data_IF_181109687069
#
_entry.id   IF_181109687069
#
_cell.length_a   1.000
_cell.length_b   1.000
_cell.length_c   1.000
_cell.angle_alpha   90.00
_cell.angle_beta   90.00
_cell.angle_gamma   90.00
#
_symmetry.space_group_name_H-M   'P 1'
#
loop_
_entity.id
_entity.type
_entity.pdbx_description
1 polymer ?
#
# COMPACT_ATOMS: atom_id res chain seq x y z
N UNK A 1 -9.67 -0.90 -1.19
CA UNK A 1 -9.75 -1.15 0.64
C UNK A 1 -8.34 -1.02 1.30
N UNK A 2 -8.24 -0.27 2.26
CA UNK A 2 -6.80 -0.24 2.88
C UNK A 2 -6.98 -0.27 4.25
N UNK A 3 -6.61 -1.16 5.11
CA UNK A 3 -6.47 -0.85 6.70
C UNK A 3 -5.37 -0.37 7.10
N UNK A 4 -5.51 0.61 7.62
CA UNK A 4 -4.10 1.34 8.43
C UNK A 4 -3.94 1.02 10.14
N UNK A 5 -2.89 1.06 10.48
CA UNK A 5 -2.61 0.98 12.09
C UNK A 5 -3.17 2.95 12.28
N UNK A 6 -4.13 2.98 13.84
CA UNK A 6 -3.31 4.02 14.39
C UNK A 6 -2.43 4.03 14.91
N UNK A 7 -2.16 5.30 15.91
CA UNK A 7 -0.73 5.95 16.81
C UNK A 7 -1.64 5.30 18.06
N UNK A 8 -0.79 4.76 18.68
CA UNK A 8 -0.90 3.95 19.98
C UNK A 8 -1.71 5.03 20.89
N UNK A 9 -1.22 6.15 20.87
CA UNK A 9 -1.55 7.06 21.51
C UNK A 9 -3.16 7.47 21.51
N UNK A 10 -3.71 7.18 19.88
CA UNK A 10 -5.01 7.57 19.57
C UNK A 10 -6.15 7.82 20.78
N UNK A 11 -6.40 8.15 20.85
CA UNK A 11 -7.85 8.02 21.64
C UNK A 11 -9.35 8.46 20.96
N UNK A 12 -9.54 7.32 20.54
CA UNK A 12 -11.31 7.75 19.89
C UNK A 12 -12.36 7.86 21.05
N UNK A 13 -13.32 8.62 20.88
CA UNK A 13 -14.34 8.33 22.29
C UNK A 13 -15.48 6.78 21.46
N UNK A 14 -15.52 5.84 22.70
CA UNK A 14 -15.77 4.75 22.14
C UNK A 14 -17.29 4.69 21.85
N UNK A 15 -18.12 5.58 21.81
CA UNK A 15 -19.23 5.91 21.63
C UNK A 15 -19.58 5.92 20.32
N UNK A 16 -18.64 6.78 19.59
CA UNK A 16 -18.73 7.58 17.99
C UNK A 16 -17.25 7.28 17.48
N UNK A 17 -16.60 6.26 17.08
CA UNK A 17 -15.90 6.18 16.50
C UNK A 17 -16.00 6.90 15.00
N UNK A 18 -15.37 7.97 14.09
CA UNK A 18 -15.66 8.70 13.23
C UNK A 18 -15.57 7.50 12.09
N UNK A 19 -17.50 7.55 11.41
CA UNK A 19 -17.08 6.68 10.24
C UNK A 19 -18.16 7.73 9.18
N UNK A 20 -17.07 8.50 8.34
CA UNK A 20 -17.33 9.66 7.63
C UNK A 20 -16.63 9.38 6.37
N UNK A 21 -17.17 10.34 4.95
CA UNK A 21 -16.17 10.56 4.03
C UNK A 21 -14.73 10.63 4.93
N UNK A 22 -13.35 10.12 3.86
CA UNK A 22 -12.41 10.45 4.35
C UNK A 22 -11.64 11.83 4.71
N UNK A 23 -12.31 12.83 3.31
CA UNK A 23 -11.99 14.07 3.70
C UNK A 23 -12.92 14.82 4.09
N UNK A 24 -13.79 15.02 5.05
CA UNK A 24 -14.41 15.24 6.47
C UNK A 24 -13.70 14.95 7.72
N UNK A 25 -13.20 14.27 7.89
CA UNK A 25 -12.41 13.69 9.23
C UNK A 25 -10.68 13.64 8.64
N UNK A 26 -10.33 14.28 7.95
CA UNK A 26 -8.61 14.27 7.91
C UNK A 26 -7.81 14.05 9.00
N UNK A 27 -8.49 15.13 9.60
CA UNK A 27 -7.53 15.22 11.57
C UNK A 27 -7.63 14.33 12.25
N UNK A 28 -8.73 13.13 11.69
CA UNK A 28 -8.93 11.84 12.75
C UNK A 28 -8.14 10.99 12.29
N UNK A 29 -8.28 11.13 10.73
CA UNK A 29 -7.14 9.97 9.96
C UNK A 29 -5.95 10.64 9.65
N UNK A 30 -5.12 11.66 10.21
CA UNK A 30 -3.73 11.05 10.24
C UNK A 30 -3.11 10.82 11.23
N UNK A 31 -4.21 10.46 12.57
CA UNK A 31 -3.36 9.64 13.73
C UNK A 31 -3.31 8.06 13.17
N UNK A 32 -4.18 7.42 11.79
CA UNK A 32 -4.29 6.62 11.58
C UNK A 32 -3.71 6.27 10.08
N UNK A 33 -2.76 7.62 9.23
CA UNK A 33 -1.78 7.11 8.25
C UNK A 33 -1.15 6.52 7.74
N UNK A 34 -0.43 6.22 8.55
CA UNK A 34 1.07 5.86 8.36
C UNK A 34 1.44 4.64 8.25
N UNK A 35 0.89 3.67 8.84
CA UNK A 35 1.44 2.33 9.23
C UNK A 35 0.22 1.37 8.16
N UNK A 36 -0.09 0.80 6.73
CA UNK A 36 -0.48 0.14 6.15
C UNK A 36 -0.74 -1.32 6.22
N UNK A 37 -1.61 -1.92 6.86
CA UNK A 37 -1.56 -3.53 7.33
C UNK A 37 -2.66 -4.34 6.23
N UNK A 38 -3.02 -3.86 5.33
CA UNK A 38 -3.26 -4.73 4.36
C UNK A 38 -3.96 -3.54 3.81
N UNK A 39 -3.77 -4.03 2.19
CA UNK A 39 -4.57 -3.36 0.78
C UNK A 39 -5.51 -4.65 0.05
N UNK A 40 -6.50 -4.23 -0.66
CA UNK A 40 -6.97 -4.64 -1.71
C UNK A 40 -7.62 -3.55 -2.71
N UNK A 41 -7.12 -4.13 -3.96
CA UNK A 41 -7.56 -3.33 -5.12
C UNK A 41 -8.47 -4.68 -6.15
N UNK A 42 -9.26 -3.28 -7.21
CA UNK A 42 -9.98 -4.41 -8.24
C UNK A 42 -8.94 -4.71 -8.88
N UNK A 43 -9.53 -5.81 -8.93
CA UNK A 43 -8.33 -7.42 -9.53
C UNK A 43 -7.76 -8.01 -8.61
N UNK A 44 -7.55 -7.36 -7.50
CA UNK A 44 -6.89 -8.53 -6.38
C UNK A 44 -7.26 -9.63 -6.78
N UNK A 45 -6.44 -10.54 -5.71
CA UNK A 45 -6.67 -11.86 -5.52
C UNK A 45 -7.75 -12.10 -4.03
N UNK A 46 -8.37 -12.99 -3.67
CA UNK A 46 -9.75 -12.42 -2.88
C UNK A 46 -8.46 -12.81 -0.97
N UNK A 47 -7.44 -13.53 -1.36
CA UNK A 47 -6.60 -14.11 -0.49
C UNK A 47 -5.43 -13.51 -0.99
N UNK A 48 -4.75 -12.91 -0.28
CA UNK A 48 -2.92 -12.45 0.12
C UNK A 48 -2.37 -13.55 0.96
N UNK A 49 -1.51 -14.75 0.22
CA UNK A 49 -0.82 -15.05 1.57
C UNK A 49 0.23 -14.76 1.61
N UNK A 50 0.85 -14.79 3.42
CA UNK A 50 2.53 -14.23 3.39
C UNK A 50 3.33 -15.66 3.46
N UNK A 51 4.60 -15.28 3.56
CA UNK A 51 5.30 -16.06 3.80
C UNK A 51 5.12 -17.19 4.90
N UNK A 52 5.78 -18.51 5.05
CA UNK A 52 5.63 -19.17 6.00
C UNK A 52 6.48 -18.70 7.27
N UNK A 53 7.50 -18.14 6.85
CA UNK A 53 8.12 -17.29 7.59
C UNK A 53 8.12 -16.19 8.59
N UNK A 54 6.97 -15.26 7.89
CA UNK A 54 6.69 -13.91 8.12
C UNK A 54 5.08 -14.05 8.16
N UNK A 55 5.10 -12.70 9.07
CA UNK A 55 3.24 -12.51 9.74
C UNK A 55 3.30 -11.00 9.97
N UNK A 56 2.06 -10.49 10.17
CA UNK A 56 2.23 -9.32 10.21
C UNK A 56 1.94 -9.01 11.99
N UNK A 57 2.53 -8.73 12.95
CA UNK A 57 2.46 -9.10 14.28
C UNK A 57 1.01 -7.96 15.05
N UNK A 58 0.49 -8.60 15.74
CA UNK A 58 -1.48 -8.23 16.04
C UNK A 58 -1.45 -8.15 17.58
N UNK A 59 -1.63 -7.23 18.36
CA UNK A 59 -1.66 -7.32 19.41
C UNK A 59 -0.27 -7.24 20.76
N UNK A 60 -0.79 -7.45 21.86
CA UNK A 60 0.59 -6.82 22.78
C UNK A 60 0.70 -5.56 23.50
N UNK A 61 1.83 -5.28 24.16
CA UNK A 61 1.79 -4.65 25.32
C UNK A 61 2.81 -3.20 24.29
N UNK A 62 3.16 -3.28 23.17
CA UNK A 62 3.18 -2.15 21.71
C UNK A 62 2.01 -2.16 20.64
N UNK A 63 1.26 -2.53 20.92
CA UNK A 63 0.30 -2.32 19.51
C UNK A 63 -0.93 -1.23 19.85
N UNK A 64 -1.39 -1.17 18.67
CA UNK A 64 -2.23 -0.28 18.49
C UNK A 64 -3.76 -0.20 19.08
N UNK A 65 -4.52 0.69 19.47
CA UNK A 65 -6.00 0.47 20.13
C UNK A 65 -6.77 0.05 18.80
N UNK A 66 -6.36 0.65 18.20
CA UNK A 66 -7.07 0.54 16.63
C UNK A 66 -6.85 0.87 15.41
N UNK A 67 -7.48 0.02 14.47
CA UNK A 67 -7.62 0.13 13.49
C UNK A 67 -8.49 1.16 12.34
N UNK A 68 -7.64 1.93 11.18
CA UNK A 68 -8.76 2.30 10.50
C UNK A 68 -9.12 1.38 9.32
N UNK A 69 -10.07 1.18 9.02
CA UNK A 69 -10.61 0.51 7.56
C UNK A 69 -11.14 1.77 6.51
N UNK A 70 -10.09 2.05 5.25
CA UNK A 70 -10.29 3.19 4.13
C UNK A 70 -11.25 2.26 3.23
N UNK A 71 -12.57 2.51 2.46
CA UNK A 71 -12.50 2.05 1.67
C UNK A 71 -13.52 3.08 0.67
N UNK A 72 -12.80 2.77 -0.78
CA UNK A 72 -13.07 3.59 -1.89
C UNK A 72 -14.37 3.18 -2.94
N UNK A 73 -15.47 4.09 -3.04
CA UNK A 73 -16.53 3.76 -3.60
C UNK A 73 -16.51 4.37 -4.71
N UNK A 74 -16.83 3.55 -5.94
CA UNK A 74 -16.97 4.56 -7.48
C UNK A 74 -18.59 3.88 -7.47
N UNK A 75 -19.28 5.07 -7.68
CA UNK A 75 -20.38 4.81 -7.78
C UNK A 75 -21.12 5.97 -8.98
N UNK A 76 -20.83 5.19 -10.34
CA UNK A 76 -21.14 6.08 -11.51
C UNK A 76 -22.83 6.00 -11.90
N UNK A 77 -23.53 5.52 -10.98
CA UNK A 77 -25.00 5.03 -11.25
C UNK A 77 -25.66 6.27 -10.20
N UNK A 78 -24.67 7.05 -9.29
CA UNK A 78 -24.84 7.68 -7.91
C UNK A 78 -26.32 6.96 -7.43
N UNK A 79 -25.94 5.50 -7.25
CA UNK A 79 -27.10 4.80 -6.50
C UNK A 79 -27.49 5.51 -4.77
N UNK A 80 -28.47 5.64 -4.02
CA UNK A 80 -28.54 6.46 -3.12
C UNK A 80 -29.00 5.33 -2.26
N UNK A 81 -28.76 5.61 -1.02
CA UNK A 81 -29.19 4.65 0.13
C UNK A 81 -29.04 3.17 -0.16
N UNK A 82 -27.95 3.11 -0.65
CA UNK A 82 -27.96 1.53 -0.70
C UNK A 82 -26.34 0.38 0.42
N UNK A 83 -27.34 -0.30 1.55
CA UNK A 83 -27.08 -0.60 2.50
C UNK A 83 -25.43 -1.53 1.87
N UNK A 84 -24.30 -1.03 2.59
CA UNK A 84 -23.27 -2.13 2.17
C UNK A 84 -22.31 -2.52 3.43
N UNK A 85 -21.94 -3.81 3.38
CA UNK A 85 -21.34 -4.49 4.41
C UNK A 85 -20.04 -5.16 3.99
N UNK A 86 -19.41 -4.12 3.28
CA UNK A 86 -17.36 -4.99 2.89
C UNK A 86 -16.48 -4.48 3.83
N UNK A 87 -15.91 -5.14 3.88
CA UNK A 87 -14.40 -5.46 4.67
C UNK A 87 -13.34 -6.30 4.15
N UNK A 88 -12.29 -6.31 5.26
CA UNK A 88 -11.22 -7.33 5.07
C UNK A 88 -10.95 -8.38 6.38
N UNK A 89 -11.01 -9.24 5.93
CA UNK A 89 -10.98 -10.68 6.77
C UNK A 89 -9.01 -11.10 7.12
N UNK A 90 -8.83 -11.13 8.08
CA UNK A 90 -7.43 -11.03 8.88
C UNK A 90 -7.63 -12.42 9.26
N UNK A 91 -6.25 -13.77 8.84
CA UNK A 91 -6.51 -14.82 9.84
C UNK A 91 -5.22 -14.70 10.74
N UNK A 92 -5.71 -14.40 12.04
CA UNK A 92 -4.32 -14.64 12.95
C UNK A 92 -4.08 -16.25 13.35
N UNK A 93 -3.11 -16.44 13.60
CA UNK A 93 -2.30 -17.54 14.72
C UNK A 93 -2.19 -16.59 15.74
N UNK A 94 -1.73 -18.21 16.62
CA UNK A 94 -1.33 -17.75 17.80
C UNK A 94 -0.28 -17.67 18.35
N UNK A 95 0.53 -17.89 17.14
CA UNK A 95 2.50 -17.93 18.03
C UNK A 95 2.89 -16.63 16.65
N UNK A 96 3.82 -15.59 17.44
CA UNK A 96 4.72 -15.01 16.15
C UNK A 96 5.74 -15.80 15.06
N UNK A 97 6.08 -15.41 14.15
CA UNK A 97 6.62 -15.98 12.97
C UNK A 97 7.88 -15.50 13.03
N UNK A 98 8.83 -15.59 12.32
CA UNK A 98 10.20 -15.94 12.75
C UNK A 98 10.07 -13.85 12.07
N UNK A 99 10.02 -13.15 11.00
CA UNK A 99 10.10 -12.35 9.98
C UNK A 99 8.30 -11.25 10.28
N UNK A 100 9.02 -10.17 11.09
CA UNK A 100 7.72 -9.33 10.75
C UNK A 100 7.53 -8.88 9.66
N UNK A 101 6.36 -8.83 8.67
CA UNK A 101 5.89 -8.12 7.43
C UNK A 101 5.45 -6.48 7.39
N UNK A 102 5.77 -6.06 6.32
CA UNK A 102 5.39 -4.74 6.46
C UNK A 102 5.28 -4.10 5.02
N UNK A 103 4.33 -2.80 4.50
CA UNK A 103 4.44 -2.32 3.03
C UNK A 103 5.68 -1.42 3.19
N UNK A 104 5.96 -1.45 1.97
CA UNK A 104 7.26 0.07 1.41
C UNK A 104 6.94 0.45 0.15
N UNK A 105 6.10 1.33 0.36
CA UNK A 105 5.15 2.04 -0.16
C UNK A 105 6.11 3.48 -1.12
N UNK A 106 6.46 3.31 -2.49
CA UNK A 106 7.20 3.83 -3.34
C UNK A 106 6.37 4.60 -4.46
N UNK A 107 6.71 6.31 -5.11
CA UNK A 107 5.92 6.49 -5.92
C UNK A 107 5.74 8.17 -5.94
N UNK A 108 4.89 9.16 -6.60
CA UNK A 108 4.52 10.56 -6.01
C UNK A 108 3.21 10.57 -5.81
N UNK A 109 2.78 11.54 -5.11
CA UNK A 109 1.71 11.50 -4.36
C UNK A 109 0.69 12.05 -5.49
N UNK A 110 -0.68 11.67 -5.31
CA UNK A 110 -1.82 11.75 -6.55
C UNK A 110 -2.72 12.86 -6.41
N UNK A 111 -1.73 13.85 -6.25
CA UNK A 111 -2.02 15.42 -6.43
C UNK A 111 -1.69 16.30 -7.40
N UNK A 112 -2.53 17.09 -7.87
CA UNK A 112 -1.96 17.99 -8.59
C UNK A 112 -0.95 18.84 -8.63
N UNK A 113 -0.20 18.74 -7.36
CA UNK A 113 0.90 19.65 -7.32
C UNK A 113 2.04 18.66 -7.37
N UNK A 114 1.98 16.98 -7.47
CA UNK A 114 3.08 15.97 -7.57
C UNK A 114 2.78 15.50 -8.73
N UNK A 115 2.02 15.26 -9.10
CA UNK A 115 1.44 14.61 -10.58
C UNK A 115 0.59 15.73 -11.38
N UNK A 116 1.09 15.74 -12.61
CA UNK A 116 0.47 16.21 -13.73
C UNK A 116 0.81 15.70 -15.41
N UNK A 117 -0.49 15.07 -15.98
CA UNK A 117 0.17 14.64 -16.92
C UNK A 117 -0.74 15.75 -18.47
N UNK A 118 0.52 15.87 -19.51
CA UNK A 118 -0.19 16.84 -20.38
C UNK A 118 -1.00 16.13 -21.10
N UNK A 119 -2.24 17.02 -21.51
CA UNK A 119 -3.25 16.51 -22.76
C UNK A 119 -2.42 16.11 -23.82
N UNK A 120 -2.95 15.53 -25.00
CA UNK A 120 -2.91 14.90 -26.01
C UNK A 120 -1.77 14.47 -26.27
N UNK A 121 -0.89 13.68 -25.40
CA UNK A 121 0.85 13.09 -25.70
C UNK A 121 0.36 11.37 -25.41
N UNK A 122 1.28 10.74 -26.38
CA UNK A 122 1.02 9.42 -26.46
C UNK A 122 1.70 8.44 -25.62
N UNK A 123 2.06 9.30 -24.76
CA UNK A 123 3.42 8.47 -23.70
C UNK A 123 3.73 9.75 -22.91
N UNK A 124 4.16 9.29 -21.94
CA UNK A 124 4.48 10.69 -20.29
C UNK A 124 5.22 9.40 -19.79
N UNK A 125 6.40 9.59 -19.43
CA UNK A 125 6.70 9.00 -17.84
C UNK A 125 7.18 9.67 -16.92
N UNK A 126 6.72 9.13 -15.80
CA UNK A 126 6.35 9.94 -14.52
C UNK A 126 7.72 9.16 -13.60
N UNK A 127 8.74 9.38 -13.50
CA UNK A 127 10.10 8.50 -12.65
C UNK A 127 9.82 9.55 -11.25
N UNK A 128 10.10 8.27 -9.73
CA UNK A 128 9.98 8.75 -8.80
C UNK A 128 11.15 7.63 -8.33
N UNK A 129 11.98 8.70 -7.53
CA UNK A 129 13.13 8.10 -6.91
C UNK A 129 13.33 7.69 -5.57
N UNK A 130 13.40 6.76 -4.89
CA UNK A 130 13.60 6.55 -3.45
C UNK A 130 14.94 6.71 -3.17
N UNK A 131 15.78 8.22 -2.99
CA UNK A 131 17.36 8.29 -2.64
C UNK A 131 17.89 7.57 -1.91
N UNK A 132 19.48 7.29 -1.99
CA UNK A 132 19.91 6.66 -1.09
C UNK A 132 20.11 6.95 0.76
N UNK A 133 19.58 8.32 0.97
CA UNK A 133 19.58 9.71 2.24
C UNK A 133 18.19 8.77 2.59
N UNK A 134 17.06 8.25 1.93
CA UNK A 134 16.05 7.28 2.25
C UNK A 134 16.06 5.74 2.53
N UNK A 135 17.08 5.42 2.72
CA UNK A 135 17.40 3.68 2.43
C UNK A 135 18.13 3.87 3.88
N UNK A 136 18.30 4.74 4.25
CA UNK A 136 19.26 5.24 6.12
C UNK A 136 18.19 4.22 6.91
N UNK A 137 16.61 4.41 6.51
CA UNK A 137 15.70 4.39 7.70
C UNK A 137 15.76 2.34 7.63
N UNK A 138 16.20 1.99 6.68
CA UNK A 138 16.60 0.59 6.62
C UNK A 138 17.14 -0.42 7.53
N UNK A 139 16.71 -1.02 8.03
CA UNK A 139 17.71 -2.13 9.29
C UNK A 139 19.23 -2.24 8.55
N UNK A 140 20.22 -1.77 9.28
CA UNK A 140 21.48 -2.59 8.74
C UNK A 140 21.84 -4.12 7.96
N UNK A 141 20.81 -5.06 8.58
CA UNK A 141 20.25 -6.13 7.96
C UNK A 141 19.78 -6.49 6.53
N UNK A 142 19.37 -5.28 6.07
CA UNK A 142 18.54 -5.09 5.04
C UNK A 142 16.78 -5.56 4.99
N UNK A 143 16.27 -5.57 4.24
CA UNK A 143 14.81 -6.40 3.73
C UNK A 143 14.34 -7.27 2.61
N UNK A 144 14.10 -8.02 3.02
CA UNK A 144 13.33 -9.01 1.90
C UNK A 144 12.45 -8.76 1.59
N UNK A 145 12.14 -8.23 0.15
CA UNK A 145 11.35 -8.07 -0.69
C UNK A 145 10.53 -9.55 -1.36
N UNK A 146 9.44 -9.92 -1.26
CA UNK A 146 8.55 -10.92 -1.95
C UNK A 146 7.58 -10.66 -2.68
N UNK A 147 7.09 -9.66 -2.69
CA UNK A 147 6.09 -9.15 -3.01
C UNK A 147 5.70 -7.65 -3.94
N UNK A 148 5.22 -7.30 -4.43
CA UNK A 148 5.12 -6.18 -5.07
C UNK A 148 3.32 -5.75 -5.38
N UNK A 149 3.02 -5.01 -5.59
CA UNK A 149 1.22 -4.38 -5.25
C UNK A 149 1.75 -3.05 -6.23
N UNK A 150 1.66 -2.89 -7.83
CA UNK A 150 1.34 -1.80 -8.94
C UNK A 150 -0.07 -1.26 -8.49
N UNK A 151 0.20 0.11 -8.26
CA UNK A 151 -1.33 1.00 -8.40
C UNK A 151 -0.89 2.14 -9.39
N UNK A 152 -1.72 2.33 -9.82
CA UNK A 152 -2.24 3.44 -10.86
C UNK A 152 -3.52 3.84 -10.61
N UNK A 153 -3.82 5.40 -10.94
CA UNK A 153 -5.04 5.78 -11.35
C UNK A 153 -5.82 5.64 -12.92
N UNK A 154 -7.08 6.08 -12.87
CA UNK A 154 -7.36 6.12 -14.46
C UNK A 154 -7.06 5.02 -15.76
N UNK A 155 -8.11 4.07 -15.79
CA UNK A 155 -7.92 2.77 -16.81
C UNK A 155 -7.13 3.29 -18.33
N UNK A 156 -7.20 4.30 -18.68
CA UNK A 156 -6.80 4.45 -19.78
C UNK A 156 -5.00 5.31 -19.71
N UNK A 157 -4.92 6.04 -18.85
CA UNK A 157 -3.11 6.78 -18.72
C UNK A 157 -2.36 5.88 -18.17
N UNK A 158 -2.41 4.77 -17.01
CA UNK A 158 -1.74 3.73 -16.36
C UNK A 158 -1.76 2.54 -18.05
N UNK A 159 -0.49 2.62 -18.66
CA UNK A 159 -0.39 1.78 -19.48
C UNK A 159 0.60 0.45 -19.07
N UNK A 160 1.86 1.15 -18.40
CA UNK A 160 3.12 0.60 -17.67
C UNK A 160 3.49 1.12 -16.65
N UNK A 161 4.07 0.41 -15.54
CA UNK A 161 4.59 0.47 -14.33
C UNK A 161 6.02 -0.78 -13.93
N UNK A 162 6.76 0.10 -13.66
CA UNK A 162 7.69 -0.51 -13.18
C UNK A 162 8.27 -0.47 -12.18
N UNK A 163 9.49 -1.16 -11.65
CA UNK A 163 10.26 -0.15 -10.16
C UNK A 163 11.86 -1.46 -10.16
N UNK A 164 12.54 -0.29 -10.41
CA UNK A 164 14.02 -0.95 -10.32
C UNK A 164 14.96 -0.38 -9.31
N UNK A 165 15.84 -1.39 -8.65
CA UNK A 165 16.32 -1.57 -8.00
C UNK A 165 18.03 -1.08 -8.19
N UNK A 166 18.44 0.28 -8.31
CA UNK A 166 19.49 0.58 -8.84
C UNK A 166 21.03 1.00 -7.79
N UNK A 167 21.88 0.02 -8.58
CA UNK A 167 23.01 0.33 -7.48
C UNK A 167 24.51 0.65 -8.04
N UNK A 168 25.12 1.44 -7.99
CA UNK A 168 26.22 2.32 -8.34
C UNK A 168 25.52 2.88 -9.64
N UNK A 169 24.64 3.47 -9.59
CA UNK A 169 24.07 4.03 -11.27
C UNK A 169 23.33 3.03 -11.98
N UNK A 170 23.49 2.16 -12.18
CA UNK A 170 22.96 0.70 -12.03
C UNK A 170 21.96 0.04 -11.78
N UNK A 171 20.92 0.07 -13.01
CA UNK A 171 19.86 -1.18 -12.98
C UNK A 171 19.75 -2.62 -12.66
N UNK A 172 19.97 -3.03 -11.38
CA UNK A 172 20.27 -4.76 -11.31
C UNK A 172 19.31 -5.44 -11.29
N UNK A 173 18.26 -5.08 -10.66
CA UNK A 173 16.99 -5.73 -11.12
C UNK A 173 15.90 -4.82 -11.12
N UNK A 174 14.96 -5.87 -11.18
CA UNK A 174 13.37 -4.98 -11.02
C UNK A 174 12.78 -5.67 -9.86
N UNK A 175 11.75 -4.80 -8.87
CA UNK A 175 11.36 -5.20 -8.36
C UNK A 175 9.61 -5.84 -8.71
N UNK A 176 9.54 -4.89 -9.52
CA UNK A 176 7.98 -4.73 -10.53
C UNK A 176 8.55 -4.38 -12.15
N UNK A 177 7.71 -5.24 -12.95
CA UNK A 177 7.60 -4.65 -14.01
C UNK A 177 6.52 -5.21 -14.86
N UNK A 178 5.70 -4.42 -15.90
CA UNK A 178 4.91 -4.44 -16.60
C UNK A 178 4.95 -3.49 -17.26
N UNK A 179 4.78 -3.76 -18.93
CA UNK A 179 4.33 -2.84 -20.35
C UNK A 179 3.48 -2.59 -20.59
N UNK A 180 1.72 -3.60 -20.34
CA UNK A 180 1.00 -3.52 -20.40
C UNK A 180 0.25 -3.83 -19.00
N UNK A 181 0.12 -2.90 -18.10
CA UNK A 181 -0.54 -2.33 -17.03
C UNK A 181 -2.04 -2.27 -17.06
N UNK A 182 -2.55 -3.04 -16.54
CA UNK A 182 -3.92 -2.83 -16.59
C UNK A 182 -4.35 -2.13 -15.01
N UNK A 183 -5.48 -1.22 -15.14
CA UNK A 183 -6.24 -0.71 -13.53
C UNK A 183 -7.09 -1.37 -13.11
N UNK A 184 -7.78 -2.37 -13.75
CA UNK A 184 -8.43 -3.46 -13.56
C UNK A 184 -7.76 -4.54 -12.97
N UNK A 185 -7.04 -4.61 -12.60
CA UNK A 185 -5.71 -6.16 -12.25
C UNK A 185 -5.05 -5.40 -11.42
N UNK A 186 -5.19 -5.84 -10.50
CA UNK A 186 -4.21 -4.58 -9.01
C UNK A 186 -3.73 -5.64 -8.30
N UNK A 187 -3.19 -6.93 -8.21
CA UNK A 187 -3.33 -7.84 -7.61
C UNK A 187 -1.93 -7.56 -6.88
N UNK A 188 -1.54 -8.61 -5.56
CA UNK A 188 -0.54 -9.23 -4.93
C UNK A 188 1.05 -9.92 -5.93
N UNK A 189 1.56 -9.05 -6.65
CA UNK A 189 2.52 -9.69 -7.42
C UNK A 189 3.86 -10.45 -6.63
N UNK A 190 3.42 -11.55 -6.30
CA UNK A 190 4.55 -12.70 -5.49
C UNK A 190 6.02 -12.55 -6.86
N UNK A 191 7.16 -11.91 -6.06
CA UNK A 191 8.04 -12.56 -6.91
C UNK A 191 8.54 -14.02 -6.79
N UNK A 192 9.05 -14.64 -8.04
CA UNK A 192 9.57 -15.96 -8.07
C UNK A 192 10.63 -15.69 -7.42
N UNK A 193 11.39 -14.78 -6.91
CA UNK A 193 12.45 -15.30 -6.28
C UNK A 193 12.65 -13.91 -5.36
N UNK A 194 12.92 -13.85 -4.18
CA UNK A 194 13.39 -12.58 -3.27
C UNK A 194 13.79 -11.84 -3.22
N UNK A 195 14.03 -10.49 -3.10
CA UNK A 195 15.23 -9.86 -3.23
C UNK A 195 15.56 -8.71 -2.31
N UNK A 196 16.49 -8.94 -1.95
CA UNK A 196 17.41 -8.67 -0.41
C UNK A 196 17.51 -7.04 -0.73
N UNK A 197 16.61 -6.01 -0.33
CA UNK A 197 17.96 -4.65 -0.33
C UNK A 197 17.99 -4.55 0.79
N UNK A 198 19.03 -3.97 0.75
CA UNK A 198 20.41 -3.28 1.62
C UNK A 198 20.14 -1.55 1.61
N UNK A 199 20.16 -0.75 2.63
CA UNK A 199 20.94 0.38 2.90
C UNK A 199 21.85 0.38 2.55
N UNK A 200 22.15 2.11 1.95
CA UNK A 200 22.85 2.13 0.88
C UNK A 200 24.16 3.44 1.71
#
# INVERSE_FOLDING_TARGET
MTVYECDPEAQFNDGNLPDDVCDHIRNQITLCSSTIIGVWSVGGDDIMEYPEEAGYPVGGDFSVNYYMVEIHYDNPHMVLNHPDTTGIRFYLGNDLREHDIGYLTFGTDANAQALAIPSGVDQFVIDSYCPASASSSLPKSGITVFCALPHTHLQETGQSVWTKLIRNKVAVKYLFNSEAYNFNYQFHNRLPKSIQLYPV
#
